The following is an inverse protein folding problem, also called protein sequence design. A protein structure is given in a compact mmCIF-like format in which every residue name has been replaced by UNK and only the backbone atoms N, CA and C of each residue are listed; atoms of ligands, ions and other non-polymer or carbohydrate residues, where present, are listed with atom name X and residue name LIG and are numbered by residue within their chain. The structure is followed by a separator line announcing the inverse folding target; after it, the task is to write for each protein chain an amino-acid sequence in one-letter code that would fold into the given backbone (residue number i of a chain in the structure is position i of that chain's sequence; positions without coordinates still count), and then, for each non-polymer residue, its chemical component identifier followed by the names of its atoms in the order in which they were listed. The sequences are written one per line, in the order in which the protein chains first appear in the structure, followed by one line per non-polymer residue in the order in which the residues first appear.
data_IF_908123973072
#
_entry.id   IF_908123973072
#
_cell.length_a   1.000
_cell.length_b   1.000
_cell.length_c   1.000
_cell.angle_alpha   90.00
_cell.angle_beta   90.00
_cell.angle_gamma   90.00
#
_symmetry.space_group_name_H-M   'P 1'
#
loop_
_entity.id
_entity.type
_entity.pdbx_description
1 polymer ?
#
# COMPACT_ATOMS: atom_id res chain seq x y z
N UNK A 1 -5.22 -17.39 -42.64
CA UNK A 1 -4.92 -16.71 -41.49
C UNK A 1 -5.76 -15.65 -40.73
N UNK A 2 -6.09 -15.52 -39.40
CA UNK A 2 -6.77 -14.93 -38.64
C UNK A 2 -6.08 -13.05 -39.05
N UNK A 3 -6.84 -12.38 -39.33
CA UNK A 3 -6.19 -10.64 -39.52
C UNK A 3 -6.39 -10.69 -37.94
N UNK A 4 -5.19 -10.32 -37.63
CA UNK A 4 -4.59 -9.57 -36.72
C UNK A 4 -4.61 -8.50 -36.78
N UNK A 5 -5.36 -7.54 -35.69
CA UNK A 5 -5.72 -6.46 -36.17
C UNK A 5 -4.69 -5.12 -35.12
N UNK A 6 -4.11 -4.23 -35.19
CA UNK A 6 -3.51 -2.94 -34.72
C UNK A 6 -4.71 -2.64 -33.56
N UNK A 7 -4.40 -2.50 -32.15
CA UNK A 7 -4.86 -2.08 -31.10
C UNK A 7 -5.39 -0.39 -31.24
N UNK A 8 -6.25 -0.42 -31.65
CA UNK A 8 -6.98 1.09 -31.25
C UNK A 8 -7.54 1.29 -30.17
N UNK A 9 -7.28 2.72 -30.24
CA UNK A 9 -8.22 3.56 -28.87
C UNK A 9 -10.20 3.60 -29.00
N UNK A 10 -10.49 3.06 -28.53
CA UNK A 10 -12.29 3.17 -28.90
C UNK A 10 -12.73 4.72 -29.14
N UNK A 11 -12.07 5.76 -27.96
CA UNK A 11 -12.83 6.91 -28.20
C UNK A 11 -12.24 7.81 -29.65
N UNK A 12 -11.22 7.66 -29.94
CA UNK A 12 -10.49 8.51 -30.97
C UNK A 12 -10.09 7.69 -32.15
N UNK A 13 -9.90 6.10 -32.50
CA UNK A 13 -9.63 5.49 -33.70
C UNK A 13 -7.90 5.50 -33.91
N UNK A 14 -7.05 6.34 -33.20
CA UNK A 14 -5.44 6.10 -33.00
C UNK A 14 -5.00 4.96 -32.47
N UNK A 15 -4.02 4.87 -33.17
CA UNK A 15 -3.40 3.43 -32.30
C UNK A 15 -2.51 3.52 -31.39
N UNK A 16 -2.98 2.51 -30.04
CA UNK A 16 -2.08 3.06 -29.13
C UNK A 16 -0.79 2.44 -28.96
N UNK A 17 -0.01 2.38 -28.03
CA UNK A 17 1.19 1.85 -27.29
C UNK A 17 1.13 0.49 -26.58
N UNK A 18 1.99 -0.15 -26.80
CA UNK A 18 1.82 -1.79 -25.50
C UNK A 18 1.39 -1.25 -24.24
N UNK A 19 0.79 -1.77 -23.27
CA UNK A 19 0.61 -1.78 -21.70
C UNK A 19 1.99 -1.96 -21.38
N UNK A 20 2.18 -1.10 -20.74
CA UNK A 20 3.64 -1.48 -19.61
C UNK A 20 3.22 -1.32 -18.25
N UNK A 21 4.21 -2.00 -17.67
CA UNK A 21 4.22 -1.37 -15.97
C UNK A 21 4.64 -0.36 -15.56
N UNK A 22 3.76 0.97 -15.68
CA UNK A 22 3.80 2.46 -15.60
C UNK A 22 4.74 2.57 -14.49
N UNK A 23 4.65 1.73 -13.52
CA UNK A 23 5.57 1.75 -12.04
C UNK A 23 4.57 2.19 -11.18
N UNK A 24 3.23 3.06 -11.27
CA UNK A 24 2.63 3.97 -10.43
C UNK A 24 1.33 3.16 -10.34
N UNK A 25 0.93 1.90 -11.08
CA UNK A 25 0.13 1.12 -10.63
C UNK A 25 -0.15 0.34 -9.50
N UNK A 26 -1.33 0.55 -9.20
CA UNK A 26 -1.79 -0.31 -7.11
C UNK A 26 -1.71 -1.71 -7.97
N UNK A 27 -1.76 -2.37 -8.78
CA UNK A 27 -1.46 -3.33 -9.39
C UNK A 27 -0.94 -3.76 -10.28
N UNK A 28 -0.48 -5.28 -10.79
CA UNK A 28 0.32 -5.48 -11.55
C UNK A 28 0.02 -5.72 -13.01
N UNK A 29 -1.41 -5.27 -13.43
CA UNK A 29 -1.81 -5.00 -14.48
C UNK A 29 -1.17 -4.06 -14.82
N UNK A 30 -0.25 -4.33 -16.35
CA UNK A 30 -0.16 -3.34 -17.44
C UNK A 30 -0.87 -2.51 -17.84
N UNK A 31 -0.73 -1.10 -18.41
CA UNK A 31 -1.63 -0.08 -18.79
C UNK A 31 -0.96 0.60 -19.64
N UNK A 32 -1.37 2.03 -20.30
CA UNK A 32 -0.81 3.39 -20.61
C UNK A 32 -2.08 4.20 -20.98
N UNK A 33 -1.79 5.03 -21.79
CA UNK A 33 -2.10 6.59 -22.02
C UNK A 33 -2.44 6.42 -23.51
N UNK A 34 -3.75 7.09 -24.14
CA UNK A 34 -3.68 7.68 -25.25
C UNK A 34 -3.67 9.14 -25.45
N UNK A 35 -3.29 9.71 -26.66
CA UNK A 35 -3.12 11.30 -26.67
C UNK A 35 -4.72 11.86 -26.46
N UNK A 36 -5.77 10.84 -26.87
CA UNK A 36 -7.06 11.57 -26.01
C UNK A 36 -7.26 11.80 -24.66
N UNK A 37 -6.57 11.51 -24.10
CA UNK A 37 -6.68 11.21 -22.66
C UNK A 37 -7.50 9.58 -21.75
N UNK A 38 -7.52 9.04 -22.91
CA UNK A 38 -8.06 7.83 -22.37
C UNK A 38 -7.12 7.12 -22.00
N UNK A 39 -7.15 6.31 -20.55
CA UNK A 39 -6.67 5.17 -20.00
C UNK A 39 -6.27 3.86 -20.65
N UNK A 40 -5.65 2.93 -20.18
CA UNK A 40 -6.24 2.02 -20.84
C UNK A 40 -5.29 0.92 -19.78
N UNK A 41 -5.87 -0.41 -19.34
CA UNK A 41 -5.47 -1.47 -18.63
C UNK A 41 -5.72 -2.93 -19.20
N UNK A 42 -4.32 -3.54 -19.06
CA UNK A 42 -4.52 -4.96 -19.66
C UNK A 42 -4.57 -6.10 -19.10
N UNK A 43 -6.11 -6.68 -19.07
CA UNK A 43 -5.81 -8.24 -18.48
C UNK A 43 -5.79 -9.52 -19.64
N UNK A 44 -4.49 -10.05 -19.19
CA UNK A 44 -3.91 -10.92 -19.68
C UNK A 44 -4.89 -12.15 -20.07
N UNK A 45 -5.64 -12.56 -18.60
CA UNK A 45 -6.10 -13.71 -18.36
C UNK A 45 -7.76 -13.38 -18.82
N UNK A 46 -8.24 -12.19 -18.75
CA UNK A 46 -9.50 -12.19 -19.33
C UNK A 46 -11.06 -12.08 -18.09
N UNK A 47 -9.96 -12.74 -17.06
CA UNK A 47 -10.74 -12.63 -15.49
C UNK A 47 -10.85 -11.94 -14.90
N UNK A 48 -10.10 -11.00 -14.99
CA UNK A 48 -9.60 -10.28 -13.72
C UNK A 48 -9.98 -8.96 -14.31
N UNK A 49 -10.91 -8.41 -15.27
CA UNK A 49 -11.96 -7.79 -15.91
C UNK A 49 -11.91 -6.34 -14.28
N UNK A 50 -13.32 -6.81 -13.66
CA UNK A 50 -13.24 -5.72 -12.15
C UNK A 50 -12.46 -5.20 -11.77
N UNK A 51 -10.83 -5.64 -11.24
CA UNK A 51 -9.79 -5.20 -10.85
C UNK A 51 -8.74 -4.36 -11.80
N UNK A 52 -8.78 -4.91 -13.22
CA UNK A 52 -8.59 -4.08 -14.47
C UNK A 52 -8.91 -2.87 -14.20
N UNK A 53 -10.53 -2.66 -14.43
CA UNK A 53 -11.74 -1.41 -14.64
C UNK A 53 -10.70 -0.93 -13.51
N UNK A 54 -11.05 -1.36 -12.19
CA UNK A 54 -10.73 -0.44 -10.81
C UNK A 54 -8.99 0.57 -10.85
N UNK A 55 -8.63 -0.25 -11.93
CA UNK A 55 -7.01 0.02 -11.85
C UNK A 55 -6.97 1.29 -13.04
N UNK A 56 -7.55 0.72 -14.16
CA UNK A 56 -8.12 1.70 -15.35
C UNK A 56 -8.55 3.46 -14.33
N UNK A 57 -9.82 2.87 -13.62
CA UNK A 57 -10.17 4.58 -13.26
C UNK A 57 -9.46 5.43 -12.23
N UNK A 58 -8.67 4.94 -11.32
CA UNK A 58 -7.84 5.47 -10.67
C UNK A 58 -6.41 5.73 -10.99
N UNK A 59 -5.83 5.26 -12.44
CA UNK A 59 -5.13 5.68 -13.04
C UNK A 59 -5.40 6.77 -14.00
N UNK A 60 -6.81 6.84 -14.52
CA UNK A 60 -7.06 8.39 -14.97
C UNK A 60 -7.72 9.17 -14.27
N UNK A 61 -7.91 9.14 -12.68
CA UNK A 61 -7.73 9.86 -11.75
C UNK A 61 -6.68 10.50 -11.37
N UNK A 62 -5.36 10.16 -11.75
CA UNK A 62 -4.20 10.43 -11.26
C UNK A 62 -4.10 9.79 -10.30
N UNK A 63 -4.52 8.59 -9.63
CA UNK A 63 -4.19 8.25 -8.63
C UNK A 63 -5.31 8.68 -6.96
N UNK A 64 -6.01 9.43 -7.65
CA UNK A 64 -7.11 9.83 -6.57
C UNK A 64 -8.10 8.70 -6.20
N UNK A 65 -7.93 8.06 -5.00
CA UNK A 65 -9.19 7.26 -4.87
C UNK A 65 -10.59 8.01 -4.25
N UNK A 66 -10.34 8.87 -3.69
CA UNK A 66 -11.61 9.14 -2.77
C UNK A 66 -12.46 9.53 -4.24
N UNK A 67 -12.00 10.33 -5.10
CA UNK A 67 -12.59 10.54 -6.51
C UNK A 67 -12.95 9.48 -7.20
N UNK A 68 -11.82 8.98 -7.36
CA UNK A 68 -12.29 7.59 -8.40
C UNK A 68 -13.79 6.45 -7.66
N UNK A 69 -13.82 6.32 -6.68
CA UNK A 69 -15.31 5.81 -5.89
C UNK A 69 -15.84 7.05 -6.01
N UNK A 70 -16.26 8.24 -6.19
CA UNK A 70 -17.01 8.92 -6.19
C UNK A 70 -17.95 9.65 -7.74
N UNK A 71 -16.94 8.72 -8.82
CA UNK A 71 -17.31 8.57 -9.93
C UNK A 71 -18.38 7.87 -10.65
N UNK A 72 -19.50 8.77 -11.32
CA UNK A 72 -20.62 7.76 -12.06
C UNK A 72 -20.66 7.90 -13.26
N UNK A 73 -20.78 6.23 -13.28
CA UNK A 73 -20.35 5.68 -15.09
C UNK A 73 -21.28 6.15 -15.69
N UNK A 74 -21.12 6.80 -17.07
CA UNK A 74 -21.75 7.44 -17.89
C UNK A 74 -21.74 8.87 -17.94
N UNK A 75 -21.67 9.50 -16.49
CA UNK A 75 -21.90 11.12 -16.30
C UNK A 75 -20.49 11.54 -16.16
N UNK A 76 -19.61 10.91 -15.68
CA UNK A 76 -18.04 11.09 -15.11
C UNK A 76 -17.22 10.43 -15.59
N UNK A 77 -17.77 9.23 -16.39
CA UNK A 77 -16.73 8.63 -16.88
C UNK A 77 -17.38 7.69 -18.06
N UNK A 78 -16.07 7.06 -19.40
CA UNK A 78 -17.05 6.01 -20.14
C UNK A 78 -15.68 4.99 -19.89
N UNK A 79 -16.26 3.53 -20.22
CA UNK A 79 -15.91 2.52 -20.69
C UNK A 79 -15.73 1.93 -21.82
N UNK A 80 -15.08 1.25 -21.83
CA UNK A 80 -14.81 0.38 -23.09
C UNK A 80 -13.89 -0.48 -23.39
N UNK A 81 -14.57 -1.97 -23.48
CA UNK A 81 -13.28 -2.64 -23.74
C UNK A 81 -13.15 -3.64 -24.70
N UNK A 82 -11.83 -3.68 -25.33
CA UNK A 82 -11.51 -4.55 -26.43
C UNK A 82 -11.66 -5.92 -25.94
N UNK A 83 -11.60 -6.84 -26.61
CA UNK A 83 -11.53 -8.12 -26.29
C UNK A 83 -10.66 -9.06 -27.12
N UNK A 84 -10.62 -9.99 -26.78
CA UNK A 84 -9.25 -10.58 -27.93
C UNK A 84 -7.99 -10.08 -27.40
N UNK A 85 -7.52 -9.66 -27.31
CA UNK A 85 -6.54 -8.76 -26.98
C UNK A 85 -4.71 -9.95 -26.74
N UNK A 86 -4.10 -10.14 -27.46
CA UNK A 86 -2.80 -10.55 -26.84
C UNK A 86 -1.73 -9.75 -26.60
N UNK A 87 -1.12 -9.38 -25.46
CA UNK A 87 -0.48 -8.52 -24.49
C UNK A 87 1.22 -8.91 -25.49
N UNK A 88 1.00 -10.49 -25.36
CA UNK A 88 2.63 -10.31 -25.98
C UNK A 88 2.88 -9.96 -27.33
N UNK A 89 1.99 -10.03 -28.69
CA UNK A 89 1.95 -9.63 -29.42
C UNK A 89 2.07 -7.98 -30.22
N UNK A 90 0.91 -7.90 -29.14
CA UNK A 90 0.12 -6.66 -29.12
C UNK A 90 -0.74 -6.05 -30.25
N UNK A 91 -1.84 -7.56 -30.24
CA UNK A 91 -2.78 -6.99 -31.12
C UNK A 91 -3.94 -7.80 -31.21
N UNK A 92 -5.43 -7.39 -31.64
CA UNK A 92 -6.71 -7.74 -31.26
C UNK A 92 -6.82 -8.78 -32.56
N UNK A 93 -7.22 -9.95 -32.30
CA UNK A 93 -7.83 -11.27 -32.39
C UNK A 93 -9.18 -11.37 -32.90
N UNK A 94 -9.67 -11.74 -34.31
CA UNK A 94 -11.16 -11.74 -34.62
C UNK A 94 -11.89 -13.01 -33.46
N UNK A 95 -13.37 -12.87 -33.77
CA UNK A 95 -14.28 -13.34 -32.78
C UNK A 95 -14.17 -15.00 -32.82
N UNK A 96 -14.87 -15.98 -31.55
CA UNK A 96 -14.29 -17.48 -31.02
C UNK A 96 -14.17 -18.56 -32.41
N UNK A 97 -15.29 -17.97 -33.41
CA UNK A 97 -15.31 -19.22 -34.61
C UNK A 97 -13.81 -19.43 -35.22
N UNK A 98 -12.89 -18.39 -34.80
CA UNK A 98 -11.36 -18.85 -35.52
C UNK A 98 -10.87 -19.49 -34.42
N UNK A 99 -9.39 -20.54 -34.51
CA UNK A 99 -9.46 -21.63 -33.77
C UNK A 99 -8.23 -20.83 -32.90
N UNK A 100 -8.46 -20.00 -31.96
CA UNK A 100 -7.37 -19.45 -31.42
C UNK A 100 -8.01 -18.91 -29.93
N UNK A 101 -7.62 -18.94 -29.09
CA UNK A 101 -8.29 -18.88 -27.93
C UNK A 101 -7.86 -17.35 -26.87
N UNK A 102 -7.45 -16.57 -27.57
CA UNK A 102 -7.32 -15.14 -26.81
C UNK A 102 -8.32 -14.76 -25.72
N UNK A 103 -7.67 -14.88 -24.20
CA UNK A 103 -9.10 -14.37 -23.60
C UNK A 103 -8.79 -13.21 -23.04
N UNK A 104 -7.15 -12.53 -23.30
CA UNK A 104 -6.76 -11.08 -22.88
C UNK A 104 -7.61 -9.90 -23.32
N UNK A 105 -7.88 -9.20 -22.14
CA UNK A 105 -9.06 -7.97 -22.69
C UNK A 105 -7.87 -6.71 -22.87
N UNK A 106 -8.34 -5.35 -23.25
CA UNK A 106 -8.05 -4.63 -22.77
C UNK A 106 -8.97 -3.62 -22.33
N UNK A 107 -9.00 -2.32 -21.02
CA UNK A 107 -9.77 -1.96 -20.90
C UNK A 107 -9.72 -0.56 -21.00
N UNK A 108 -10.36 0.82 -21.47
CA UNK A 108 -10.16 1.34 -21.79
C UNK A 108 -11.20 2.33 -21.04
N UNK A 109 -10.94 3.61 -20.43
CA UNK A 109 -11.28 4.67 -19.34
C UNK A 109 -11.19 5.72 -20.09
N UNK A 110 -12.22 7.04 -19.92
CA UNK A 110 -11.85 8.10 -20.41
C UNK A 110 -12.91 8.88 -19.05
N UNK A 111 -12.36 10.06 -18.65
CA UNK A 111 -12.95 10.92 -17.64
C UNK A 111 -13.85 11.57 -18.93
N UNK A 112 -15.08 12.47 -18.60
CA UNK A 112 -15.43 14.04 -18.90
C UNK A 112 -14.47 14.75 -18.85
N UNK A 113 -14.55 15.71 -19.60
CA UNK A 113 -13.55 16.40 -20.13
C UNK A 113 -13.55 17.67 -18.92
N UNK A 114 -14.21 18.13 -18.16
CA UNK A 114 -13.95 18.74 -16.79
C UNK A 114 -13.02 18.22 -15.62
N UNK A 115 -13.40 16.59 -15.50
CA UNK A 115 -12.72 15.34 -14.56
C UNK A 115 -11.54 15.57 -15.42
N UNK A 116 -11.08 14.94 -16.18
CA UNK A 116 -9.61 15.18 -17.14
C UNK A 116 -8.66 15.86 -17.02
N UNK A 117 -9.30 17.52 -16.86
CA UNK A 117 -8.43 18.63 -16.80
C UNK A 117 -7.76 19.03 -15.52
N UNK A 118 -8.78 18.57 -14.48
CA UNK A 118 -8.40 18.57 -13.07
C UNK A 118 -7.57 17.32 -12.91
N UNK A 119 -7.59 16.24 -13.08
CA UNK A 119 -6.59 15.18 -13.26
C UNK A 119 -5.27 15.07 -13.89
N UNK A 120 -5.29 16.06 -15.26
CA UNK A 120 -4.18 16.19 -15.92
C UNK A 120 -2.77 16.23 -15.56
N UNK A 121 -2.92 17.50 -14.76
CA UNK A 121 -2.36 18.11 -13.88
C UNK A 121 -1.72 17.14 -12.81
N UNK A 122 -1.83 16.20 -12.09
CA UNK A 122 -2.03 15.10 -11.42
C UNK A 122 -0.95 13.84 -12.19
N UNK A 123 -1.93 13.35 -13.51
CA UNK A 123 -0.93 12.76 -14.10
C UNK A 123 0.21 13.17 -14.93
N UNK A 124 0.20 14.32 -15.55
CA UNK A 124 1.32 15.05 -15.96
C UNK A 124 2.68 15.07 -14.76
N UNK A 125 2.43 15.16 -13.65
CA UNK A 125 3.31 15.01 -12.43
C UNK A 125 3.67 13.44 -12.44
N UNK A 126 2.90 12.36 -12.43
CA UNK A 126 3.11 11.37 -12.94
C UNK A 126 3.98 10.98 -13.42
N UNK A 127 3.66 11.13 -15.07
CA UNK A 127 4.71 11.04 -16.20
C UNK A 127 5.93 11.08 -16.13
N UNK A 128 5.72 13.01 -15.21
CA UNK A 128 6.93 13.63 -15.29
C UNK A 128 8.18 12.54 -14.30
N UNK A 129 7.66 12.35 -13.12
CA UNK A 129 8.56 11.44 -12.36
C UNK A 129 9.13 10.40 -13.06
N UNK A 130 8.70 9.85 -14.01
CA UNK A 130 9.35 9.00 -15.30
C UNK A 130 10.84 8.27 -14.26
N UNK A 131 10.96 7.67 -14.10
CA UNK A 131 12.07 6.46 -13.57
C UNK A 131 13.31 7.46 -13.69
N UNK A 132 13.64 8.71 -13.12
CA UNK A 132 14.81 9.16 -13.01
C UNK A 132 15.72 8.11 -12.59
N UNK A 133 16.33 7.52 -13.42
CA UNK A 133 17.50 6.25 -13.01
C UNK A 133 18.34 6.86 -12.25
N UNK A 134 18.52 7.08 -11.01
CA UNK A 134 19.24 7.36 -9.83
C UNK A 134 20.35 6.72 -10.01
N UNK A 135 21.17 7.22 -10.50
CA UNK A 135 22.47 6.45 -10.00
C UNK A 135 23.08 6.57 -8.52
N UNK A 136 23.64 5.57 -8.35
CA UNK A 136 24.46 5.44 -6.75
C UNK A 136 25.72 6.80 -6.86
N UNK A 137 25.18 7.56 -5.85
CA UNK A 137 26.71 8.73 -5.72
C UNK A 137 27.93 7.95 -5.62
N UNK A 138 29.25 8.68 -6.04
CA UNK A 138 30.62 8.26 -6.40
C UNK A 138 30.63 7.48 -5.14
N UNK A 139 31.25 6.54 -5.01
CA UNK A 139 32.29 5.78 -3.89
C UNK A 139 31.40 4.55 -3.49
N UNK A 140 30.10 4.88 -3.90
CA UNK A 140 29.03 3.67 -3.48
C UNK A 140 28.79 2.90 -4.26
N UNK A 141 28.99 1.25 -3.54
CA UNK A 141 28.82 0.45 -5.15
C UNK A 141 27.45 -0.49 -4.28
N UNK A 142 26.44 -0.59 -4.93
CA UNK A 142 25.05 -1.05 -4.48
C UNK A 142 25.77 -2.40 -4.70
N UNK A 143 25.24 -3.71 -3.75
CA UNK A 143 25.43 -4.82 -3.70
C UNK A 143 24.63 -5.60 -3.10
N UNK A 144 24.16 -7.09 -3.34
CA UNK A 144 23.24 -7.78 -2.80
C UNK A 144 23.32 -8.40 -1.10
N UNK A 145 22.34 -7.65 -0.19
CA UNK A 145 23.33 -8.24 1.30
C UNK A 145 22.44 -9.51 1.38
N UNK A 146 23.27 -10.36 2.18
CA UNK A 146 22.63 -11.38 2.93
C UNK A 146 22.04 -11.76 3.88
N UNK A 147 21.42 -11.94 4.64
CA UNK A 147 20.32 -12.00 5.75
C UNK A 147 21.38 -12.07 7.45
N UNK A 148 22.49 -12.11 7.00
CA UNK A 148 23.66 -12.09 8.35
C UNK A 148 23.82 -10.74 8.13
N UNK A 149 24.35 -10.40 7.05
CA UNK A 149 24.93 -8.72 6.91
C UNK A 149 23.98 -7.94 7.29
N UNK A 150 22.38 -8.40 6.78
CA UNK A 150 21.50 -7.45 7.15
C UNK A 150 21.35 -7.63 8.77
N UNK A 151 20.98 -8.35 9.44
CA UNK A 151 20.78 -8.83 11.08
C UNK A 151 22.51 -8.08 11.33
N UNK A 152 23.51 -8.30 11.72
CA UNK A 152 24.71 -7.32 11.82
C UNK A 152 24.09 -5.94 11.59
N UNK A 153 23.88 -5.55 10.08
CA UNK A 153 23.83 -4.02 10.71
C UNK A 153 22.83 -3.54 11.06
N UNK A 154 21.29 -4.22 11.49
CA UNK A 154 20.54 -3.54 12.61
C UNK A 154 21.21 -3.90 13.95
N UNK A 155 22.13 -4.93 14.60
CA UNK A 155 22.65 -5.09 15.66
C UNK A 155 23.22 -3.36 16.02
N UNK A 156 23.99 -3.09 15.03
CA UNK A 156 25.06 -1.93 14.70
C UNK A 156 24.53 -0.78 14.74
N UNK A 157 23.02 -0.54 14.59
CA UNK A 157 22.17 0.83 14.18
C UNK A 157 22.91 1.28 13.01
N UNK A 158 23.23 0.41 12.29
CA UNK A 158 23.47 0.84 10.53
C UNK A 158 22.80 0.83 9.79
N UNK A 159 20.86 0.67 9.77
CA UNK A 159 19.59 0.35 8.88
C UNK A 159 20.11 1.72 7.80
N UNK A 160 20.67 2.55 7.88
CA UNK A 160 20.94 3.66 6.89
C UNK A 160 21.36 2.93 5.32
N UNK A 161 22.48 1.93 6.00
CA UNK A 161 23.04 1.19 5.14
C UNK A 161 22.23 0.08 4.37
N UNK A 162 21.13 -0.57 4.68
CA UNK A 162 20.36 -1.48 4.88
C UNK A 162 19.37 -0.34 3.31
N UNK A 163 18.55 0.42 4.20
CA UNK A 163 17.95 1.75 3.19
C UNK A 163 18.55 1.69 2.23
N UNK A 164 20.21 2.23 2.20
CA UNK A 164 20.53 2.63 0.96
C UNK A 164 21.19 1.50 -0.47
N UNK A 165 21.31 0.17 0.29
CA UNK A 165 21.63 -0.98 -0.63
C UNK A 165 19.87 -1.13 -1.37
N UNK A 166 18.83 -1.31 -0.68
CA UNK A 166 17.45 -0.97 -0.98
C UNK A 166 17.24 -0.28 -2.25
N UNK A 167 17.67 0.83 -1.93
CA UNK A 167 17.63 1.94 -3.09
C UNK A 167 17.54 1.70 -4.10
N UNK A 168 18.85 1.31 -4.54
CA UNK A 168 19.34 0.72 -5.56
C UNK A 168 19.25 -0.66 -6.45
N UNK A 169 19.37 -1.60 -4.91
CA UNK A 169 18.66 -3.16 -6.14
C UNK A 169 17.43 -3.43 -4.87
N UNK A 170 16.18 -3.06 -5.32
CA UNK A 170 15.68 -3.65 -4.74
C UNK A 170 15.17 -4.95 -3.84
N UNK A 171 15.97 -6.17 -4.32
CA UNK A 171 16.19 -7.51 -4.21
C UNK A 171 16.18 -7.35 -2.63
N UNK A 172 17.38 -6.47 -2.17
CA UNK A 172 17.30 -6.07 -0.69
C UNK A 172 16.42 -6.51 0.17
N UNK A 173 15.02 -5.93 0.12
CA UNK A 173 13.67 -5.48 0.33
C UNK A 173 13.55 -6.84 0.58
N UNK A 174 13.56 -8.08 0.13
CA UNK A 174 13.62 -9.64 0.04
C UNK A 174 14.53 -10.31 0.91
N UNK A 175 15.12 -9.63 1.25
CA UNK A 175 16.26 -10.53 2.16
C UNK A 175 15.85 -9.69 3.11
N UNK A 176 15.66 -8.61 3.71
CA UNK A 176 15.51 -7.98 4.82
C UNK A 176 14.36 -8.38 5.62
N UNK A 177 13.02 -8.15 4.87
CA UNK A 177 11.98 -9.36 5.26
C UNK A 177 12.17 -10.48 5.65
N UNK A 178 13.32 -11.37 5.19
CA UNK A 178 13.17 -12.60 6.10
C UNK A 178 13.75 -12.33 7.18
N UNK A 179 14.35 -11.50 7.98
CA UNK A 179 14.33 -10.74 9.39
C UNK A 179 13.66 -10.71 10.02
N UNK A 180 12.21 -11.03 9.70
CA UNK A 180 11.09 -10.46 10.01
C UNK A 180 10.97 -12.12 10.97
N UNK A 181 11.58 -13.00 10.61
CA UNK A 181 11.29 -13.95 11.05
C UNK A 181 12.41 -14.48 12.23
N UNK A 182 12.79 -13.64 12.27
CA UNK A 182 14.50 -13.38 13.40
C UNK A 182 13.44 -14.05 14.52
N UNK A 183 14.03 -15.11 15.51
CA UNK A 183 13.47 -15.70 16.70
C UNK A 183 13.73 -14.09 17.84
N UNK A 184 14.77 -13.37 17.81
CA UNK A 184 15.32 -11.99 18.32
C UNK A 184 13.97 -10.77 18.15
N UNK A 185 12.83 -10.66 19.16
CA UNK A 185 12.13 -9.40 19.05
C UNK A 185 12.00 -8.32 18.67
N UNK A 186 13.34 -7.77 19.04
CA UNK A 186 13.98 -6.17 19.06
C UNK A 186 14.72 -6.05 17.33
N UNK A 187 15.38 -7.32 16.78
CA UNK A 187 15.62 -7.78 15.85
C UNK A 187 14.33 -7.36 14.61
N UNK A 188 13.44 -7.88 15.07
CA UNK A 188 12.09 -8.20 14.07
C UNK A 188 11.65 -6.80 14.18
N UNK A 189 11.48 -6.32 15.06
CA UNK A 189 10.83 -4.82 15.13
C UNK A 189 11.90 -3.75 14.66
N UNK A 190 13.35 -3.74 14.96
CA UNK A 190 14.02 -2.90 13.80
C UNK A 190 13.96 -2.87 12.33
N UNK A 191 13.87 -4.21 12.38
CA UNK A 191 13.27 -4.83 10.62
C UNK A 191 12.49 -4.35 10.21
N UNK A 192 11.22 -3.61 10.96
CA UNK A 192 9.87 -3.37 10.16
C UNK A 192 9.82 -2.20 10.09
N UNK A 193 10.76 -1.22 11.18
CA UNK A 193 10.75 -0.37 10.87
C UNK A 193 11.94 0.82 9.49
N UNK A 194 13.00 -0.18 9.11
CA UNK A 194 13.75 0.10 8.45
C UNK A 194 13.08 -0.59 6.75
N UNK A 195 12.23 -1.34 7.19
CA UNK A 195 11.63 -1.88 5.98
C UNK A 195 10.77 -0.80 5.13
N UNK A 196 10.12 -0.24 6.19
CA UNK A 196 9.23 1.09 6.14
C UNK A 196 9.96 1.77 5.14
N UNK A 197 11.73 2.53 5.79
CA UNK A 197 12.12 3.64 5.17
C UNK A 197 12.65 2.86 3.51
N UNK A 198 13.28 1.68 3.62
CA UNK A 198 13.92 0.79 2.57
C UNK A 198 12.43 0.78 1.45
N UNK A 199 11.39 0.67 1.54
CA UNK A 199 10.90 1.00 0.79
C UNK A 199 9.75 2.04 0.18
N UNK A 200 9.81 3.32 0.92
CA UNK A 200 10.05 4.34 0.65
C UNK A 200 10.93 5.15 -0.24
N UNK A 201 12.41 4.58 0.16
CA UNK A 201 13.92 4.80 -0.40
C UNK A 201 13.14 4.30 -2.16
N UNK A 202 12.91 2.51 -2.43
CA UNK A 202 12.53 2.16 -3.52
C UNK A 202 11.44 2.35 -4.35
N UNK A 203 10.43 2.63 -3.54
CA UNK A 203 9.27 3.57 -4.38
C UNK A 203 9.52 5.33 -5.43
N UNK A 204 10.86 5.68 -4.47
CA UNK A 204 10.90 6.67 -5.73
C UNK A 204 11.71 6.29 -7.05
N UNK A 205 11.83 4.70 -7.32
CA UNK A 205 12.32 4.17 -8.55
C UNK A 205 11.71 3.32 -9.52
N UNK A 206 11.28 2.30 -8.25
CA UNK A 206 10.30 1.28 -8.68
C UNK A 206 9.24 1.20 -7.84
N UNK A 207 7.97 1.85 -7.47
CA UNK A 207 6.89 2.09 -6.88
C UNK A 207 6.11 0.46 -7.63
N UNK A 208 6.16 -0.30 -8.44
CA UNK A 208 5.76 -1.89 -8.66
C UNK A 208 6.17 -2.83 -7.42
N UNK A 209 7.44 -2.52 -7.40
CA UNK A 209 7.75 -3.64 -5.65
C UNK A 209 7.35 -3.10 -4.58
N UNK A 210 6.94 -1.72 -4.47
CA UNK A 210 7.04 -1.41 -3.47
C UNK A 210 5.11 -1.48 -3.30
N UNK A 211 4.23 -1.88 -4.13
CA UNK A 211 2.77 -1.71 -4.32
C UNK A 211 2.73 -3.78 -4.00
N UNK A 212 3.40 -4.31 -4.94
CA UNK A 212 3.49 -5.87 -4.95
C UNK A 212 3.88 -6.12 -3.28
N UNK A 213 5.01 -5.31 -3.00
CA UNK A 213 4.99 -5.50 -1.38
C UNK A 213 4.35 -5.77 -0.21
N UNK A 214 3.84 -4.18 -0.32
CA UNK A 214 2.61 -4.70 0.84
C UNK A 214 1.20 -5.44 0.38
N UNK A 215 0.79 -5.34 -0.79
CA UNK A 215 0.02 -7.17 -1.03
C UNK A 215 0.66 -8.19 -1.00
N UNK A 216 1.24 -8.79 -0.90
CA UNK A 216 2.55 -10.18 -0.56
C UNK A 216 1.88 -9.98 1.34
N UNK A 217 2.79 -8.91 1.58
CA UNK A 217 2.24 -8.95 3.52
C UNK A 217 0.72 -8.78 3.98
N UNK A 218 0.29 -8.33 3.36
CA UNK A 218 -1.60 -8.29 3.37
C UNK A 218 -1.58 -9.96 3.44
N UNK A 219 -1.46 -10.57 1.96
CA UNK A 219 -2.13 -11.97 1.78
C UNK A 219 -1.34 -12.91 2.32
N UNK A 220 -0.03 -12.44 2.67
CA UNK A 220 0.55 -13.87 3.62
C UNK A 220 -0.09 -13.41 4.99
N UNK A 221 -0.71 -12.23 6.04
CA UNK A 221 -1.42 -12.49 6.69
C UNK A 221 -2.67 -13.06 7.19
N UNK A 222 -3.57 -13.11 5.64
CA UNK A 222 -4.62 -14.05 5.39
C UNK A 222 -4.50 -15.21 5.20
N UNK A 223 -3.30 -15.54 5.04
CA UNK A 223 -3.23 -16.74 4.20
C UNK A 223 -2.58 -17.92 6.36
N UNK A 224 -4.07 -18.65 6.15
CA UNK A 224 -3.50 -19.13 7.57
C UNK A 224 -2.41 -20.97 7.37
N UNK A 225 -1.78 -20.98 6.28
CA UNK A 225 -0.70 -21.57 6.15
C UNK A 225 0.35 -20.57 6.54
N UNK A 226 0.60 -19.39 6.01
CA UNK A 226 1.91 -18.56 6.02
C UNK A 226 1.49 -18.19 7.50
N UNK A 227 3.39 -17.98 7.98
CA UNK A 227 3.59 -17.41 9.12
C UNK A 227 3.72 -15.55 9.11
N UNK A 228 3.19 -14.48 9.39
CA UNK A 228 2.78 -13.54 8.71
C UNK A 228 3.67 -12.45 9.97
N UNK A 229 5.00 -12.90 10.43
CA UNK A 229 5.13 -12.11 11.94
C UNK A 229 5.55 -10.75 11.23
N UNK A 230 5.55 -9.88 11.85
CA UNK A 230 5.77 -8.29 11.46
C UNK A 230 5.45 -7.97 10.51
N UNK A 231 3.97 -8.72 9.67
CA UNK A 231 3.58 -8.19 7.81
C UNK A 231 3.09 -6.94 7.95
N UNK A 232 1.53 -7.33 9.31
CA UNK A 232 1.03 -6.07 9.40
C UNK A 232 1.33 -4.87 9.26
N UNK A 233 2.67 -5.09 10.61
CA UNK A 233 3.30 -3.41 10.94
C UNK A 233 4.07 -3.26 10.11
N UNK A 234 4.76 -4.41 9.44
CA UNK A 234 5.53 -3.50 8.05
C UNK A 234 4.53 -2.68 7.36
N UNK A 235 3.17 -3.17 6.99
CA UNK A 235 2.37 -2.44 6.16
C UNK A 235 1.90 -1.32 6.75
N UNK A 236 1.71 -1.23 8.09
CA UNK A 236 1.91 -0.04 8.46
C UNK A 236 2.69 1.00 8.43
N UNK A 237 4.14 1.05 8.51
CA UNK A 237 5.60 1.63 8.62
C UNK A 237 5.22 2.31 7.14
N UNK A 238 5.16 1.24 5.55
CA UNK A 238 4.98 1.61 4.73
C UNK A 238 4.17 2.61 4.29
N UNK A 239 2.86 2.59 4.97
CA UNK A 239 1.39 3.22 4.54
C UNK A 239 1.98 4.45 4.94
N UNK A 240 2.25 4.68 6.22
CA UNK A 240 2.72 5.97 7.76
C UNK A 240 3.30 6.79 6.43
N UNK A 241 4.32 6.96 5.76
CA UNK A 241 5.29 7.09 4.88
C UNK A 241 4.66 7.85 3.79
N UNK A 242 3.62 7.05 3.17
CA UNK A 242 3.23 7.69 1.93
C UNK A 242 1.52 7.23 2.26
N UNK A 243 1.01 7.69 2.79
CA UNK A 243 -0.25 7.77 2.84
C UNK A 243 -1.26 7.52 2.02
N UNK A 244 -1.39 9.31 1.24
CA UNK A 244 -2.05 9.35 -0.04
C UNK A 244 -2.20 8.74 -0.89
N UNK A 245 -0.78 7.41 -0.91
CA UNK A 245 -0.87 6.72 -2.54
C UNK A 245 -1.19 5.24 -1.65
N UNK A 246 -1.45 4.71 -0.18
CA UNK A 246 -1.70 3.59 0.06
C UNK A 246 -2.67 3.46 1.13
N UNK A 247 -3.77 4.66 1.18
CA UNK A 247 -4.70 4.83 1.83
C UNK A 247 -5.84 3.98 1.53
N UNK A 248 -6.22 2.93 0.39
CA UNK A 248 -7.07 1.95 -0.11
C UNK A 248 -6.85 0.54 1.14
N UNK A 249 -5.63 0.66 2.01
CA UNK A 249 -5.43 -1.08 2.60
C UNK A 249 -5.25 -0.26 4.04
N UNK A 250 -5.97 0.47 3.69
CA UNK A 250 -6.62 0.97 5.94
C UNK A 250 -7.65 0.21 5.91
N UNK A 251 -8.70 -0.27 5.29
CA UNK A 251 -9.86 -0.73 5.29
C UNK A 251 -9.41 -2.18 5.44
N UNK A 252 -8.35 -2.70 5.17
CA UNK A 252 -7.81 -4.19 5.19
C UNK A 252 -7.40 -4.08 6.70
N UNK A 253 -6.56 -3.42 6.99
CA UNK A 253 -6.01 -3.61 8.35
C UNK A 253 -6.98 -3.50 9.39
N UNK A 254 -8.02 -2.28 9.21
CA UNK A 254 -9.25 -2.88 10.03
C UNK A 254 -10.02 -3.71 9.80
N UNK A 255 -10.30 -4.67 8.89
CA UNK A 255 -10.81 -5.60 8.83
C UNK A 255 -10.11 -7.16 9.52
N UNK A 256 -8.58 -7.06 9.39
CA UNK A 256 -8.00 -7.81 10.30
C UNK A 256 -8.29 -7.70 12.34
N UNK A 257 -8.75 -6.38 12.92
CA UNK A 257 -9.38 -6.78 14.18
C UNK A 257 -10.32 -7.53 14.48
N UNK A 258 -10.92 -8.04 13.42
CA UNK A 258 -11.97 -9.00 13.66
C UNK A 258 -11.41 -10.35 14.27
N UNK A 259 -9.72 -10.39 14.12
CA UNK A 259 -9.36 -11.79 14.74
C UNK A 259 -8.86 -11.70 15.68
N UNK A 260 -8.63 -11.94 16.70
CA UNK A 260 -7.80 -11.62 18.01
C UNK A 260 -6.15 -12.00 17.87
N UNK A 261 -5.94 -12.76 17.13
CA UNK A 261 -4.69 -13.15 16.64
C UNK A 261 -3.86 -12.06 15.66
N UNK A 262 -4.53 -11.27 15.22
CA UNK A 262 -4.28 -10.30 14.35
C UNK A 262 -4.09 -8.84 14.66
N UNK A 263 -4.65 -8.71 15.85
CA UNK A 263 -5.60 -7.27 16.37
C UNK A 263 -4.16 -6.73 17.25
N UNK A 264 -3.12 -7.24 17.48
CA UNK A 264 -1.83 -6.15 18.10
C UNK A 264 -1.07 -5.82 16.83
N UNK A 265 -0.72 -6.40 15.82
CA UNK A 265 -0.18 -6.40 14.14
C UNK A 265 -1.06 -5.52 13.56
N UNK A 266 -2.34 -5.17 13.48
CA UNK A 266 -3.07 -4.31 12.76
C UNK A 266 -3.35 -2.94 13.49
N UNK A 267 -3.51 -2.80 15.04
CA UNK A 267 -3.58 -1.95 15.59
C UNK A 267 -2.11 -1.20 15.86
N UNK A 268 -1.27 -1.64 15.41
CA UNK A 268 0.08 -1.24 15.46
C UNK A 268 0.21 -0.47 14.14
N UNK A 269 -0.48 -1.11 13.20
CA UNK A 269 -0.27 -0.49 11.77
C UNK A 269 -0.98 0.60 11.52
N UNK A 270 -1.95 0.62 12.20
CA UNK A 270 -2.98 1.94 11.84
C UNK A 270 -2.69 3.07 13.19
N UNK A 271 -1.83 2.49 14.22
CA UNK A 271 -1.34 3.89 15.05
C UNK A 271 -0.08 4.50 14.09
N UNK A 272 0.44 3.14 13.10
CA UNK A 272 1.79 3.94 12.62
C UNK A 272 1.33 5.37 11.59
N UNK A 273 0.10 5.07 11.21
CA UNK A 273 -0.57 5.18 9.89
C UNK A 273 -1.21 6.92 10.43
N UNK A 274 -1.94 6.31 11.60
CA UNK A 274 -2.33 7.46 12.32
C UNK A 274 -1.37 8.87 12.98
N UNK A 275 0.11 8.50 13.03
CA UNK A 275 0.87 9.13 13.22
C UNK A 275 1.35 10.29 11.81
N UNK A 276 1.20 9.43 10.35
CA UNK A 276 1.45 9.90 9.45
C UNK A 276 0.25 10.82 8.97
N UNK A 277 -1.01 10.28 8.93
CA UNK A 277 -2.16 10.80 8.96
C UNK A 277 -3.41 10.50 9.04
N UNK A 278 -3.31 10.89 10.40
CA UNK A 278 -4.73 11.07 11.16
C UNK A 278 -6.49 10.39 10.35
N UNK A 279 -6.45 11.50 9.85
CA UNK A 279 -7.78 11.74 9.07
C UNK A 279 -7.97 9.98 8.30
N UNK A 280 -6.97 9.64 8.45
CA UNK A 280 -7.31 7.82 7.30
C UNK A 280 -7.93 6.91 8.41
N UNK A 281 -7.63 7.13 9.42
CA UNK A 281 -8.19 6.49 10.48
C UNK A 281 -9.93 7.05 11.13
N UNK A 282 -9.97 8.12 11.00
CA UNK A 282 -10.87 8.94 11.58
C UNK A 282 -12.39 9.06 10.29
N UNK A 283 -12.12 8.91 9.25
CA UNK A 283 -12.82 8.84 7.96
C UNK A 283 -13.38 7.09 7.89
N UNK A 284 -12.81 6.19 8.45
CA UNK A 284 -13.11 4.68 8.52
C UNK A 284 -14.02 4.22 9.49
N UNK A 285 -14.55 3.24 9.42
CA UNK A 285 -15.48 2.39 10.97
C UNK A 285 -14.31 2.51 11.53
N UNK A 286 -14.39 3.22 12.62
CA UNK A 286 -13.48 3.60 13.69
C UNK A 286 -13.79 2.94 15.05
N UNK A 287 -15.12 2.57 15.18
CA UNK A 287 -16.16 1.95 16.25
C UNK A 287 -15.40 0.76 16.77
N UNK A 288 -14.40 0.15 15.69
CA UNK A 288 -14.59 -1.03 16.38
C UNK A 288 -13.17 -1.12 16.94
N UNK A 289 -12.31 0.06 17.18
CA UNK A 289 -11.64 0.26 17.87
C UNK A 289 -11.73 0.28 18.58
N UNK A 290 -12.71 1.44 19.12
CA UNK A 290 -13.82 2.22 20.68
C UNK A 290 -13.74 0.73 21.40
N UNK A 291 -14.78 -0.30 20.46
CA UNK A 291 -14.66 -2.11 21.63
C UNK A 291 -13.57 -2.38 21.86
N UNK A 292 -12.11 -2.15 21.20
CA UNK A 292 -10.87 -2.78 21.46
C UNK A 292 -10.11 -1.96 22.88
N UNK A 293 -10.76 -0.71 23.24
CA UNK A 293 -10.02 -0.37 24.47
C UNK A 293 -11.00 -1.30 25.78
N UNK A 294 -11.55 -2.40 25.57
CA UNK A 294 -12.20 -2.99 26.49
C UNK A 294 -11.16 -4.74 26.54
N UNK A 295 -10.65 -4.96 25.37
CA UNK A 295 -10.34 -6.59 25.71
C UNK A 295 -9.60 -6.46 26.73
N UNK A 296 -9.50 -8.00 26.56
CA UNK A 296 -9.21 -8.73 27.63
C UNK A 296 -7.18 -8.68 27.34
N UNK A 297 -6.75 -8.61 26.41
CA UNK A 297 -5.18 -8.35 26.14
C UNK A 297 -5.28 -6.94 26.19
N UNK A 298 -4.06 -7.24 27.38
CA UNK A 298 -3.49 -5.50 27.92
C UNK A 298 -3.06 -4.79 26.52
N UNK A 299 -2.30 -5.38 25.93
CA UNK A 299 -1.65 -5.15 24.67
C UNK A 299 -1.89 -4.55 23.46
N UNK A 300 -3.92 -5.26 23.46
CA UNK A 300 -4.84 -4.66 22.34
C UNK A 300 -5.26 -3.50 22.68
N UNK A 301 -5.44 -2.87 24.16
CA UNK A 301 -6.36 -1.90 24.79
C UNK A 301 -4.98 -0.78 24.97
N UNK A 302 -3.87 -1.07 24.66
CA UNK A 302 -2.53 -0.10 24.73
C UNK A 302 -2.86 0.17 23.69
N UNK A 303 -2.80 -0.74 22.33
CA UNK A 303 -2.35 0.25 20.98
C UNK A 303 -3.62 0.76 20.67
N UNK A 304 -5.13 -0.04 21.13
CA UNK A 304 -6.21 0.77 20.64
C UNK A 304 -5.70 1.98 21.45
N UNK A 305 -5.85 2.36 22.19
CA UNK A 305 -5.47 3.93 23.31
C UNK A 305 -4.59 4.66 22.42
N UNK A 306 -3.07 4.03 21.83
CA UNK A 306 -2.52 4.84 21.03
C UNK A 306 -3.36 4.98 19.73
N UNK A 307 -4.02 4.11 19.12
CA UNK A 307 -4.26 4.75 17.99
C UNK A 307 -5.77 5.82 17.75
N UNK A 308 -6.27 5.14 19.15
CA UNK A 308 -7.46 7.24 19.42
C UNK A 308 -6.67 8.19 19.51
N UNK A 309 -5.53 8.28 19.93
CA UNK A 309 -4.97 9.02 20.65
C UNK A 309 -4.35 9.96 18.92
N UNK A 310 -3.77 9.06 18.21
CA UNK A 310 -3.06 9.80 16.98
C UNK A 310 -4.22 9.94 15.90
N UNK A 311 -4.75 9.17 15.86
CA UNK A 311 -6.13 9.64 15.26
C UNK A 311 -7.30 10.32 15.55
N UNK A 312 -6.92 11.46 16.54
CA UNK A 312 -7.65 12.34 16.96
C UNK A 312 -9.24 11.83 17.64
N UNK A 313 -9.44 10.59 17.99
CA UNK A 313 -10.56 10.27 18.40
C UNK A 313 -11.12 10.79 19.60
N UNK A 314 -12.11 11.92 19.37
CA UNK A 314 -12.62 12.37 20.89
C UNK A 314 -14.03 11.92 21.30
N UNK A 315 -14.06 10.76 20.88
CA UNK A 315 -15.15 9.85 21.17
C UNK A 315 -14.68 8.61 21.55
N UNK A 316 -13.37 8.52 21.97
CA UNK A 316 -12.94 7.81 22.91
C UNK A 316 -12.49 8.16 24.23
N UNK A 317 -13.07 9.22 24.31
CA UNK A 317 -12.29 9.65 25.53
C UNK A 317 -12.98 9.04 26.89
N UNK A 318 -14.54 8.71 26.76
CA UNK A 318 -15.07 8.01 28.05
C UNK A 318 -14.91 6.42 28.27
N UNK A 319 -14.50 5.98 27.02
CA UNK A 319 -13.69 4.47 27.13
C UNK A 319 -12.44 4.83 27.51
N UNK A 320 -11.32 5.46 27.54
CA UNK A 320 -10.01 6.23 28.21
C UNK A 320 -10.06 6.22 29.34
N UNK A 321 -11.42 7.29 29.82
CA UNK A 321 -11.64 7.29 31.23
C UNK A 321 -11.32 6.26 32.16
N UNK A 322 -12.39 4.79 31.72
CA UNK A 322 -12.35 3.75 32.20
C UNK A 322 -10.46 2.87 32.80
N UNK A 323 -9.71 3.02 32.00
CA UNK A 323 -8.34 2.93 31.69
C UNK A 323 -7.21 3.31 32.50
N UNK A 324 -8.29 4.86 33.14
CA UNK A 324 -6.92 5.28 33.95
C UNK A 324 -5.98 4.68 35.09
N UNK A 325 -7.14 3.76 35.71
CA UNK A 325 -6.64 3.08 36.63
C UNK A 325 -5.95 1.45 36.16
N UNK A 326 -6.43 1.41 35.05
CA UNK A 326 -5.27 -0.21 34.16
C UNK A 326 -3.76 0.23 34.65
N UNK A 327 -3.49 -1.16 35.41
CA UNK A 327 -2.35 -1.38 35.59
C UNK A 327 -1.29 -2.15 34.96
N UNK A 328 -2.01 -2.80 34.06
CA UNK A 328 -1.41 -3.72 33.82
C UNK A 328 -0.35 -3.22 32.66
N UNK A 329 1.34 -4.11 32.91
CA UNK A 329 2.53 -3.39 32.01
C UNK A 329 2.01 -4.08 30.70
N UNK A 330 2.72 -3.26 29.35
CA UNK A 330 2.72 -4.14 28.32
C UNK A 330 4.15 -3.35 27.76
N UNK A 331 4.94 -4.25 27.31
CA UNK A 331 5.64 -4.13 26.47
C UNK A 331 6.10 -3.53 25.44
N UNK A 332 6.09 -1.63 24.68
CA UNK A 332 6.15 -1.50 23.56
C UNK A 332 7.59 -1.37 22.75
N UNK A 333 7.18 -1.39 21.76
CA UNK A 333 8.61 -1.32 20.52
C UNK A 333 8.70 0.36 20.71
N UNK A 334 8.97 1.00 21.12
CA UNK A 334 9.61 2.90 20.83
C UNK A 334 10.17 2.65 19.17
N UNK A 335 9.89 3.30 17.79
CA UNK A 335 10.30 3.46 16.65
C UNK A 335 11.79 4.39 16.45
N UNK A 336 11.67 5.55 17.29
CA UNK A 336 12.36 6.34 17.30
C UNK A 336 13.97 6.13 18.55
N UNK A 337 13.41 5.25 19.69
CA UNK A 337 14.70 4.87 19.89
C UNK A 337 15.41 3.80 19.87
N UNK A 338 13.78 2.97 19.41
CA UNK A 338 14.41 2.27 18.60
C UNK A 338 15.16 0.38 19.71
N UNK A 339 13.89 0.76 20.67
CA UNK A 339 13.89 0.12 22.02
C UNK A 339 12.72 -0.38 22.73
N UNK A 340 12.36 -1.83 23.52
CA UNK A 340 11.41 -1.66 23.83
C UNK A 340 11.03 -0.88 25.34
N UNK A 341 10.19 -0.26 25.58
CA UNK A 341 9.39 0.12 26.79
C UNK A 341 8.48 -0.15 27.70
N UNK A 342 8.96 -0.48 28.96
CA UNK A 342 7.42 -0.98 29.32
C UNK A 342 6.69 0.30 30.10
N UNK A 343 5.56 0.17 29.64
CA UNK A 343 4.37 1.13 30.39
C UNK A 343 3.08 0.47 30.59
N UNK A 344 2.58 1.32 31.25
CA UNK A 344 0.75 0.34 31.65
C UNK A 344 0.12 1.63 30.83
N UNK A 345 -1.51 0.71 30.49
CA UNK A 345 -2.17 1.11 30.40
C UNK A 345 -2.77 2.51 30.38
N UNK A 346 -3.01 2.31 31.57
CA UNK A 346 -3.30 3.65 32.53
C UNK A 346 -2.59 4.70 32.57
N UNK A 347 -1.20 4.82 32.21
CA UNK A 347 -0.23 6.03 31.37
C UNK A 347 -0.51 6.28 30.15
N UNK A 348 -0.51 5.47 29.14
CA UNK A 348 -1.21 5.59 27.66
C UNK A 348 -2.32 6.25 28.10
N UNK A 349 -3.50 6.13 28.79
CA UNK A 349 -5.02 6.27 28.54
C UNK A 349 -4.74 7.96 28.80
N UNK A 350 -4.26 8.43 30.63
CA UNK A 350 -3.60 9.37 30.73
C UNK A 350 -3.12 10.33 29.60
N UNK A 351 -2.01 9.79 29.24
CA UNK A 351 -2.21 10.80 27.83
C UNK A 351 -2.32 10.82 26.58
N UNK A 352 -3.30 10.07 26.18
CA UNK A 352 -4.67 10.26 25.12
C UNK A 352 -5.38 11.04 25.47
N UNK A 353 -5.61 10.81 27.01
CA UNK A 353 -7.12 12.04 26.86
C UNK A 353 -6.01 13.37 27.43
N UNK A 354 -5.14 13.98 27.65
CA UNK A 354 -4.53 14.97 27.16
C UNK A 354 -4.31 15.50 26.53
N UNK A 355 -3.84 14.29 25.49
CA UNK A 355 -4.16 14.78 24.09
C UNK A 355 -5.50 15.15 23.28
N UNK A 356 -6.29 14.44 23.42
CA UNK A 356 -7.26 14.84 22.86
C UNK A 356 -8.38 15.88 23.62
N UNK A 357 -8.06 16.30 24.96
CA UNK A 357 -8.95 17.53 25.02
C UNK A 357 -8.18 18.55 25.09
N UNK A 358 -7.07 18.78 24.19
CA UNK A 358 -6.57 19.81 23.95
C UNK A 358 -7.02 20.28 22.13
N UNK A 359 -7.52 19.23 21.37
CA UNK A 359 -7.33 19.29 19.70
C UNK A 359 -8.77 19.81 19.83
#
# INVERSE_FOLDING_TARGET
MLKAKPVLCPFCGHPVAPPQNLGFQFSDFDAGFCDCGAVYVSDVTGHNRGAAFVEALLLACGGNWDLAWELEPEADYQEQVVEHYDQKSHQVFGDPSDRVNVKGVLIFLRLSDELRDLSAEKIAEIKASRRTKESPPPGFKPKRLRRQEIEKLLHENREKEIVYHCRFLPVNLSTLRKVLYSADPLLRWRAVVTMGEAAQAVLKTRPDITADLIKRLIYSSADSAASAWGALETVGEIIRREPGRFSLFVKNLLAFLKYPEFRSGALWALYRIAQGKPSLIKNERYWIILDLLKDQEPIVRALATMVCQYARIIEALPALKNLLEDQDIVEIFNPEEKNFKKVTVGALAKEAIKTLERT
#
